data_IF_225154718651
#
_entry.id   IF_225154718651
#
_cell.length_a   1.000
_cell.length_b   1.000
_cell.length_c   1.000
_cell.angle_alpha   90.00
_cell.angle_beta   90.00
_cell.angle_gamma   90.00
#
_symmetry.space_group_name_H-M   'P 1'
#
loop_
_entity.id
_entity.type
_entity.pdbx_description
1 polymer ?
#
# COMPACT_ATOMS: atom_id res chain seq x y z
N UNK A 1 -43.67 2.83 22.56
CA UNK A 1 -42.58 2.17 23.77
C UNK A 1 -40.73 1.71 22.37
N UNK A 2 -41.27 1.39 21.30
CA UNK A 2 -39.84 1.24 20.27
C UNK A 2 -38.92 2.53 19.92
N UNK A 3 -39.49 3.89 20.40
CA UNK A 3 -38.61 5.15 20.06
C UNK A 3 -37.46 5.66 20.99
N UNK A 4 -37.60 4.99 22.22
CA UNK A 4 -36.65 5.12 23.50
C UNK A 4 -35.19 4.30 23.01
N UNK A 5 -35.47 3.16 22.72
CA UNK A 5 -34.48 2.16 22.64
C UNK A 5 -33.49 2.17 21.02
N UNK A 6 -34.08 3.40 20.31
CA UNK A 6 -33.66 3.47 18.96
C UNK A 6 -32.65 4.56 18.97
N UNK A 7 -32.96 5.68 19.80
CA UNK A 7 -32.42 6.57 20.39
C UNK A 7 -31.11 6.36 20.78
N UNK A 8 -30.89 5.41 21.83
CA UNK A 8 -30.20 4.98 22.64
C UNK A 8 -28.83 4.29 21.93
N UNK A 9 -29.60 3.34 20.51
CA UNK A 9 -28.45 2.83 19.80
C UNK A 9 -27.87 3.54 18.93
N UNK A 10 -28.64 4.41 18.51
CA UNK A 10 -27.92 5.38 17.46
C UNK A 10 -26.91 6.48 18.57
N UNK A 11 -26.96 6.76 19.59
CA UNK A 11 -26.65 7.49 20.42
C UNK A 11 -24.85 7.09 20.75
N UNK A 12 -25.20 5.29 21.16
CA UNK A 12 -24.33 4.37 21.15
C UNK A 12 -23.35 4.34 20.25
N UNK A 13 -23.54 4.47 18.65
CA UNK A 13 -22.95 4.36 17.83
C UNK A 13 -22.09 5.31 17.21
N UNK A 14 -23.13 6.89 18.22
CA UNK A 14 -21.74 7.87 17.76
C UNK A 14 -21.10 8.23 18.57
N UNK A 15 -21.48 7.42 20.00
CA UNK A 15 -20.23 7.30 20.36
C UNK A 15 -18.96 6.09 20.66
N UNK A 16 -19.03 5.42 20.29
CA UNK A 16 -18.39 4.07 20.41
C UNK A 16 -17.76 3.62 18.93
N UNK A 17 -18.57 4.21 17.68
CA UNK A 17 -17.97 3.95 16.40
C UNK A 17 -16.94 5.08 16.15
N UNK A 18 -15.80 4.97 15.50
CA UNK A 18 -14.88 5.89 15.03
C UNK A 18 -15.12 7.07 14.00
N UNK A 19 -15.53 7.97 14.41
CA UNK A 19 -15.70 9.22 13.46
C UNK A 19 -14.63 9.45 11.90
N UNK A 20 -14.81 9.97 11.38
CA UNK A 20 -14.18 10.08 10.05
C UNK A 20 -13.67 9.09 9.40
N UNK A 21 -14.42 7.54 9.75
CA UNK A 21 -14.30 6.08 9.05
C UNK A 21 -15.40 5.99 8.27
N UNK A 22 -15.42 4.71 7.62
CA UNK A 22 -16.18 3.96 7.00
C UNK A 22 -16.53 2.83 7.83
N UNK A 23 -17.65 1.89 8.36
CA UNK A 23 -17.66 1.23 9.05
C UNK A 23 -18.77 0.07 7.81
N UNK A 24 -18.70 -1.04 8.50
CA UNK A 24 -19.95 -1.84 7.70
C UNK A 24 -20.97 -2.80 8.48
N UNK A 25 -21.87 -3.15 7.98
CA UNK A 25 -22.78 -4.12 8.44
C UNK A 25 -22.42 -5.01 9.52
N UNK A 26 -21.74 -5.42 9.63
CA UNK A 26 -21.66 -6.73 10.15
C UNK A 26 -20.83 -5.73 11.97
N UNK A 27 -20.27 -4.62 11.45
CA UNK A 27 -19.74 -3.28 12.77
C UNK A 27 -20.97 -3.12 13.26
N UNK A 28 -22.19 -2.78 12.56
CA UNK A 28 -23.56 -2.24 12.79
C UNK A 28 -24.33 -3.04 13.27
N UNK A 29 -24.13 -4.51 13.05
CA UNK A 29 -25.12 -5.26 13.69
C UNK A 29 -24.66 -6.09 14.71
N UNK A 30 -23.46 -5.61 15.44
CA UNK A 30 -22.84 -5.65 16.57
C UNK A 30 -23.20 -5.08 18.03
N UNK A 31 -23.71 -3.66 17.14
CA UNK A 31 -24.92 -3.26 18.60
C UNK A 31 -26.08 -2.85 17.83
N UNK A 32 -26.12 -4.07 17.42
CA UNK A 32 -28.13 -4.33 17.17
C UNK A 32 -28.43 -3.47 16.13
N UNK A 33 -27.97 -3.09 15.35
CA UNK A 33 -28.66 -2.36 13.92
C UNK A 33 -28.52 -3.05 12.86
N UNK A 34 -29.59 -3.79 12.78
CA UNK A 34 -30.25 -4.76 11.74
C UNK A 34 -30.28 -3.88 10.19
N UNK A 35 -29.66 -4.70 8.92
CA UNK A 35 -30.05 -4.06 7.60
C UNK A 35 -31.10 -3.13 7.46
N UNK A 36 -32.06 -3.75 7.61
CA UNK A 36 -33.65 -2.74 7.50
C UNK A 36 -33.09 -1.18 8.93
N UNK A 37 -32.80 -1.49 9.93
CA UNK A 37 -32.87 0.08 10.61
C UNK A 37 -31.47 0.33 10.17
N UNK A 38 -30.51 -0.19 9.45
CA UNK A 38 -29.63 0.83 8.74
C UNK A 38 -29.93 1.70 7.69
N UNK A 39 -30.94 1.09 6.81
CA UNK A 39 -31.45 1.50 5.92
C UNK A 39 -32.02 2.86 6.00
N UNK A 40 -32.87 2.72 7.41
CA UNK A 40 -33.96 3.93 7.94
C UNK A 40 -32.91 4.53 8.41
N UNK A 41 -31.89 4.18 9.13
CA UNK A 41 -30.85 5.43 9.45
C UNK A 41 -30.23 6.27 8.13
N UNK A 42 -30.02 5.68 7.00
CA UNK A 42 -29.89 6.63 6.22
C UNK A 42 -30.76 7.32 5.63
N UNK A 43 -32.09 6.75 5.18
CA UNK A 43 -33.32 7.69 5.23
C UNK A 43 -33.55 8.91 5.72
N UNK A 44 -33.27 8.65 7.09
CA UNK A 44 -33.52 9.66 8.42
C UNK A 44 -32.06 10.76 8.72
N UNK A 45 -31.06 10.31 7.20
CA UNK A 45 -29.95 10.85 7.21
C UNK A 45 -28.76 11.00 8.69
N UNK A 46 -28.85 10.19 9.49
CA UNK A 46 -28.38 9.26 10.42
C UNK A 46 -27.09 8.86 9.84
N UNK A 47 -27.03 8.23 8.91
CA UNK A 47 -26.38 7.32 8.34
C UNK A 47 -25.79 8.35 6.58
N UNK A 48 -24.81 7.62 5.98
CA UNK A 48 -24.62 7.84 4.61
C UNK A 48 -24.21 6.50 4.11
N UNK A 49 -24.85 6.20 3.08
CA UNK A 49 -24.22 4.73 2.59
C UNK A 49 -23.22 4.99 1.35
N UNK A 50 -21.96 4.21 1.65
CA UNK A 50 -21.26 4.46 0.75
C UNK A 50 -20.83 3.38 -0.74
N UNK A 51 -21.55 2.30 -0.03
CA UNK A 51 -21.96 0.97 -0.88
C UNK A 51 -21.82 -0.16 -0.40
N UNK A 52 -22.38 -1.24 -1.18
CA UNK A 52 -23.08 -2.44 -0.55
C UNK A 52 -22.52 -2.81 0.72
N UNK A 53 -23.23 -2.61 2.20
CA UNK A 53 -22.84 -2.86 3.33
C UNK A 53 -21.63 -1.87 4.08
N UNK A 54 -21.41 -0.91 3.13
CA UNK A 54 -20.93 0.15 3.75
C UNK A 54 -21.49 1.34 4.00
N UNK A 55 -21.20 1.92 5.31
CA UNK A 55 -21.55 3.29 5.83
C UNK A 55 -20.63 3.82 6.47
N UNK A 56 -20.88 5.09 6.83
CA UNK A 56 -20.24 6.06 7.55
C UNK A 56 -21.48 7.36 7.94
N UNK A 57 -20.81 8.06 9.33
CA UNK A 57 -21.39 9.12 9.86
C UNK A 57 -21.57 10.35 8.53
N UNK A 58 -22.94 10.93 8.00
CA UNK A 58 -22.97 12.21 7.47
C UNK A 58 -22.35 13.45 7.92
N UNK A 59 -21.53 14.02 7.18
CA UNK A 59 -20.38 15.28 7.47
C UNK A 59 -19.36 15.20 8.59
N UNK A 60 -18.79 14.31 8.19
CA UNK A 60 -17.71 13.33 9.26
C UNK A 60 -16.45 14.01 8.38
N UNK A 61 -15.43 14.47 8.50
CA UNK A 61 -14.29 14.89 7.86
C UNK A 61 -13.39 13.36 7.79
N UNK A 62 -13.98 12.51 6.46
CA UNK A 62 -13.02 11.30 5.84
C UNK A 62 -11.93 11.52 5.98
N UNK A 63 -10.96 10.89 6.84
CA UNK A 63 -9.67 10.87 6.79
C UNK A 63 -9.31 9.41 5.95
N UNK A 64 -7.90 10.06 5.23
CA UNK A 64 -7.37 8.87 4.13
C UNK A 64 -7.11 7.45 4.99
N UNK A 65 -6.87 7.74 6.19
CA UNK A 65 -6.10 6.56 6.73
C UNK A 65 -7.13 5.58 7.60
N UNK A 66 -8.08 6.34 7.80
CA UNK A 66 -9.33 5.76 8.45
C UNK A 66 -10.08 4.93 7.47
N UNK A 67 -10.38 5.46 5.60
CA UNK A 67 -10.72 4.71 5.00
C UNK A 67 -9.16 3.37 4.39
N UNK A 68 -8.11 3.73 4.62
CA UNK A 68 -6.75 2.94 4.29
C UNK A 68 -7.09 1.62 5.58
N UNK A 69 -7.28 1.59 6.47
CA UNK A 69 -7.37 0.76 7.79
C UNK A 69 -8.69 0.25 7.44
N UNK A 70 -9.72 0.35 7.45
CA UNK A 70 -11.14 -0.12 6.98
C UNK A 70 -10.84 -0.89 5.15
N UNK A 71 -10.10 -0.66 4.07
CA UNK A 71 -9.61 -1.44 2.97
C UNK A 71 -9.21 -2.43 3.49
N UNK A 72 -7.62 -2.09 4.19
CA UNK A 72 -7.18 -3.38 4.97
C UNK A 72 -7.68 -4.52 5.70
N UNK A 73 -8.43 -3.89 6.35
CA UNK A 73 -9.14 -5.00 6.89
C UNK A 73 -9.89 -5.97 6.54
N UNK A 74 -10.84 -4.88 5.22
CA UNK A 74 -11.37 -5.98 3.99
C UNK A 74 -10.52 -7.28 3.01
N UNK A 75 -9.55 -6.30 2.97
CA UNK A 75 -8.67 -6.91 1.54
C UNK A 75 -7.54 -7.90 2.25
N UNK A 76 -7.21 -8.78 1.85
CA UNK A 76 -6.26 -9.57 2.69
C UNK A 76 -5.11 -9.04 1.54
N UNK A 77 -3.78 -8.74 2.63
CA UNK A 77 -2.40 -8.12 1.35
C UNK A 77 -2.17 -7.31 1.34
N UNK A 78 -3.77 -6.14 1.40
CA UNK A 78 -3.54 -4.93 0.82
C UNK A 78 -2.96 -3.82 1.82
N UNK A 79 -1.67 -2.87 1.17
CA UNK A 79 -0.92 -2.38 2.08
C UNK A 79 -0.81 -0.81 1.18
N UNK A 80 -0.49 0.11 1.82
CA UNK A 80 0.27 1.06 1.19
C UNK A 80 1.72 0.51 0.24
N UNK A 81 1.91 0.74 -0.81
CA UNK A 81 3.01 0.18 -1.03
C UNK A 81 3.80 1.39 -2.07
N UNK A 82 4.93 1.20 -2.81
CA UNK A 82 5.69 1.70 -3.27
C UNK A 82 6.27 3.21 -3.16
N UNK A 83 6.05 3.99 -3.99
CA UNK A 83 6.47 5.34 -4.23
C UNK A 83 5.32 6.23 -2.66
N UNK A 84 4.22 5.74 -2.38
CA UNK A 84 3.61 6.26 -1.23
C UNK A 84 3.93 5.63 0.24
N UNK A 85 4.60 4.58 0.30
CA UNK A 85 5.08 4.09 1.20
C UNK A 85 6.51 4.64 1.26
N UNK A 86 7.41 4.92 0.58
CA UNK A 86 8.59 5.67 0.91
C UNK A 86 8.42 7.51 1.04
N UNK A 87 7.17 7.94 0.45
CA UNK A 87 6.48 9.04 1.26
C UNK A 87 6.35 8.85 2.54
N UNK A 88 5.63 7.83 2.76
CA UNK A 88 4.56 8.07 4.66
C UNK A 88 6.19 7.65 5.41
N UNK A 89 7.50 7.44 4.65
CA UNK A 89 8.40 7.37 5.68
C UNK A 89 9.57 8.31 5.53
N UNK A 90 9.50 9.41 4.61
CA UNK A 90 10.00 10.73 4.54
C UNK A 90 10.96 10.54 3.17
N UNK A 91 10.54 9.45 2.41
CA UNK A 91 11.80 9.75 1.25
C UNK A 91 10.58 10.22 -0.07
N UNK A 92 11.03 11.73 0.08
CA UNK A 92 10.38 11.94 -0.88
C UNK A 92 10.76 12.78 -2.11
N UNK A 93 10.15 12.91 -3.57
CA UNK A 93 10.27 13.80 -4.39
C UNK A 93 9.68 14.57 -5.03
N UNK A 94 9.34 15.97 -4.58
CA UNK A 94 8.35 17.09 -5.16
C UNK A 94 7.13 16.80 -4.14
N UNK A 95 6.50 18.06 -3.93
CA UNK A 95 5.60 17.96 -3.06
C UNK A 95 4.34 18.56 -3.59
N UNK A 96 3.95 17.60 -4.14
CA UNK A 96 2.79 17.83 -5.08
C UNK A 96 1.95 17.56 -4.02
N UNK A 97 0.57 18.86 -4.48
CA UNK A 97 -0.47 19.22 -2.88
C UNK A 97 -1.13 18.13 -3.29
N UNK A 98 -1.55 17.02 -3.97
CA UNK A 98 -2.44 15.60 -4.50
C UNK A 98 -1.51 15.00 -5.17
N UNK A 99 -0.65 13.85 -4.18
CA UNK A 99 -0.27 12.54 -4.80
C UNK A 99 -1.34 11.56 -4.56
N UNK A 100 -1.39 10.62 -6.05
CA UNK A 100 -2.09 9.28 -5.94
C UNK A 100 -1.33 8.67 -5.13
N UNK A 101 -2.30 7.94 -4.14
CA UNK A 101 -2.04 6.43 -3.53
C UNK A 101 -1.91 5.54 -4.10
N UNK A 102 -0.39 4.33 -4.28
CA UNK A 102 -0.18 3.23 -4.57
C UNK A 102 -0.62 2.66 -3.47
N UNK A 103 -1.64 1.77 -3.80
CA UNK A 103 -1.83 0.66 -2.79
C UNK A 103 -1.43 -0.32 -3.76
N UNK A 104 -1.12 -1.83 -2.58
CA UNK A 104 -0.50 -2.81 -3.41
C UNK A 104 -1.22 -4.35 -2.44
N UNK A 105 -1.33 -5.36 -3.58
CA UNK A 105 -1.73 -6.75 -2.59
C UNK A 105 -1.75 -7.93 -4.01
N UNK A 106 -1.74 -8.78 -3.12
CA UNK A 106 -1.75 -10.36 -4.02
C UNK A 106 -2.99 -10.84 -4.59
N UNK A 107 -4.58 -9.89 -4.53
CA UNK A 107 -5.61 -10.70 -4.87
C UNK A 107 -6.14 -9.28 -5.59
N UNK A 108 -6.76 -10.13 -6.80
CA UNK A 108 -7.30 -9.17 -7.67
C UNK A 108 -8.49 -8.18 -7.11
N UNK A 109 -7.90 -7.34 -7.28
CA UNK A 109 -8.87 -5.91 -6.74
C UNK A 109 -9.23 -4.83 -7.20
N UNK A 110 -10.66 -4.27 -7.19
CA UNK A 110 -10.69 -3.28 -8.09
C UNK A 110 -10.92 -1.88 -6.14
N UNK A 111 -10.42 -0.99 -6.17
CA UNK A 111 -10.63 -0.10 -5.69
C UNK A 111 -12.35 0.39 -5.55
N UNK A 112 -13.13 0.91 -4.42
CA UNK A 112 -14.31 0.71 -4.31
C UNK A 112 -14.31 2.48 -5.38
N UNK A 113 -15.46 2.96 -5.54
CA UNK A 113 -15.38 4.32 -6.31
C UNK A 113 -15.73 5.56 -5.38
N UNK A 114 -16.20 4.75 -4.06
CA UNK A 114 -16.47 5.72 -2.75
C UNK A 114 -14.98 6.03 -2.17
N UNK A 115 -14.08 5.18 -2.30
CA UNK A 115 -13.00 5.84 -1.85
C UNK A 115 -12.07 6.66 -3.11
N UNK A 116 -11.99 6.01 -4.18
CA UNK A 116 -11.47 6.94 -5.38
C UNK A 116 -11.89 8.15 -5.84
N UNK A 117 -13.23 8.01 -5.74
CA UNK A 117 -13.61 10.02 -5.65
C UNK A 117 -13.47 10.63 -4.55
N UNK A 118 -12.64 10.25 -3.47
CA UNK A 118 -12.42 11.35 -2.39
C UNK A 118 -11.05 11.10 -2.53
N UNK A 119 -10.21 10.13 -2.43
CA UNK A 119 -8.84 10.01 -2.42
C UNK A 119 -8.06 9.43 -3.98
N UNK A 120 -7.21 10.33 -4.52
CA UNK A 120 -7.06 10.00 -5.74
C UNK A 120 -6.01 8.40 -5.03
N UNK A 121 -6.39 7.44 -5.89
CA UNK A 121 -5.53 6.23 -5.46
C UNK A 121 -5.73 5.22 -6.75
N UNK A 122 -4.62 4.31 -6.85
CA UNK A 122 -4.48 3.56 -7.94
C UNK A 122 -4.09 1.86 -6.92
N UNK A 123 -4.29 0.67 -7.38
CA UNK A 123 -4.35 -0.78 -6.75
C UNK A 123 -3.55 -0.95 -8.00
N UNK A 124 -2.21 -1.85 -7.34
CA UNK A 124 -1.16 -2.85 -8.03
C UNK A 124 -1.63 -4.30 -7.89
N UNK A 125 -2.35 -4.69 -8.45
CA UNK A 125 -1.85 -6.67 -8.54
C UNK A 125 -0.62 -6.88 -8.88
N UNK A 126 0.33 -7.44 -7.86
CA UNK A 126 1.89 -8.00 -8.61
C UNK A 126 1.73 -9.06 -7.12
N UNK A 127 1.59 -10.10 -7.47
CA UNK A 127 2.93 -11.42 -6.86
C UNK A 127 4.49 -10.94 -6.93
N UNK A 128 4.98 -10.14 -6.32
CA UNK A 128 6.17 -9.52 -6.37
C UNK A 128 7.46 -10.56 -5.77
N UNK A 129 6.72 -11.14 -4.89
CA UNK A 129 7.55 -11.80 -3.83
C UNK A 129 7.24 -13.31 -3.48
N UNK A 130 7.79 -14.57 -3.54
CA UNK A 130 7.63 -15.83 -3.49
C UNK A 130 7.91 -15.98 -1.87
N UNK A 131 7.19 -15.64 -1.22
CA UNK A 131 7.56 -15.08 0.43
C UNK A 131 7.63 -16.49 0.89
N UNK A 132 8.80 -17.00 1.32
CA UNK A 132 9.27 -18.13 2.84
C UNK A 132 8.66 -18.75 3.37
N UNK A 133 7.95 -17.61 4.23
CA UNK A 133 6.95 -17.89 4.80
C UNK A 133 6.23 -16.40 5.36
N UNK A 134 4.68 -16.82 6.12
CA UNK A 134 3.85 -15.19 6.50
C UNK A 134 4.87 -14.16 7.48
N UNK A 135 5.37 -14.85 8.81
CA UNK A 135 5.93 -14.21 9.46
C UNK A 135 6.91 -12.95 8.98
N UNK A 136 7.54 -13.90 7.63
CA UNK A 136 8.90 -12.45 6.97
C UNK A 136 7.26 -11.27 5.87
N UNK A 137 6.90 -12.19 5.56
CA UNK A 137 5.92 -10.99 4.76
C UNK A 137 5.75 -10.21 5.49
N UNK A 138 4.70 -10.60 7.05
CA UNK A 138 4.52 -9.59 8.07
C UNK A 138 5.31 -8.62 8.38
N UNK A 139 6.74 -9.15 8.85
CA UNK A 139 7.80 -7.98 8.93
C UNK A 139 8.38 -6.76 8.10
N UNK A 140 7.49 -6.90 7.10
CA UNK A 140 7.93 -6.09 5.66
C UNK A 140 7.02 -5.15 5.52
N UNK A 141 5.80 -5.18 6.55
CA UNK A 141 5.11 -4.21 6.89
C UNK A 141 4.84 -3.73 8.59
N UNK A 142 4.46 -2.03 8.20
CA UNK A 142 4.65 -1.67 9.30
C UNK A 142 3.58 -0.69 9.95
N UNK A 143 3.17 0.19 10.64
CA UNK A 143 2.76 1.62 10.61
C UNK A 143 4.08 2.35 11.04
N UNK A 144 4.41 3.52 10.05
CA UNK A 144 5.60 4.53 10.33
C UNK A 144 4.89 5.30 11.04
N UNK A 145 6.37 6.14 11.89
CA UNK A 145 5.94 7.33 13.00
C UNK A 145 4.96 8.50 12.63
N UNK A 146 4.07 8.47 13.37
CA UNK A 146 2.91 9.63 12.50
C UNK A 146 1.78 9.75 12.14
N UNK A 147 1.30 8.19 11.63
CA UNK A 147 0.76 7.67 10.88
C UNK A 147 -0.45 6.90 12.52
N UNK A 148 -1.50 6.83 11.33
CA UNK A 148 -2.91 5.73 12.36
C UNK A 148 -1.88 4.44 12.61
N UNK A 149 -2.24 4.48 13.85
CA UNK A 149 -2.51 3.16 14.51
C UNK A 149 -2.78 1.98 13.37
N UNK A 150 -1.92 0.64 13.65
CA UNK A 150 -2.19 -0.32 12.59
C UNK A 150 -2.67 -0.19 11.14
N UNK A 151 -2.28 0.84 10.46
CA UNK A 151 -2.05 1.78 8.93
C UNK A 151 -1.06 0.59 8.53
N UNK A 152 -1.07 -0.50 7.47
CA UNK A 152 0.03 -1.44 7.13
C UNK A 152 0.92 -0.79 5.77
N UNK A 153 1.99 -0.08 6.09
CA UNK A 153 3.16 -0.19 5.09
C UNK A 153 3.96 -0.17 5.21
N UNK A 154 4.28 -0.45 4.00
CA UNK A 154 5.40 -1.00 3.14
C UNK A 154 6.79 -0.39 3.55
N UNK A 155 7.37 -1.51 4.99
CA UNK A 155 9.01 -1.01 5.19
C UNK A 155 9.83 -0.41 3.53
N UNK A 156 11.06 0.54 3.93
CA UNK A 156 11.92 0.62 2.72
C UNK A 156 12.13 0.07 1.60
N UNK A 157 12.88 -1.18 2.59
CA UNK A 157 13.34 -2.32 1.52
C UNK A 157 12.09 -3.01 0.56
N UNK A 158 11.05 -3.02 1.08
CA UNK A 158 10.23 -3.58 0.46
C UNK A 158 9.12 -2.62 -0.74
N UNK A 159 8.96 -1.47 -0.46
CA UNK A 159 8.61 -0.45 -1.20
C UNK A 159 9.52 0.31 -2.41
N UNK A 160 10.75 0.43 -2.09
CA UNK A 160 11.72 0.18 -3.21
C UNK A 160 11.53 -0.46 -4.40
N UNK A 161 11.14 -2.07 -3.49
CA UNK A 161 11.52 -3.24 -4.67
C UNK A 161 9.77 -2.75 -5.81
N UNK A 162 9.02 -2.90 -4.64
CA UNK A 162 6.95 -2.23 -5.03
C UNK A 162 7.62 -0.87 -6.26
N UNK A 163 8.15 -0.31 -6.00
CA UNK A 163 8.67 1.27 -6.79
C UNK A 163 9.70 0.73 -8.30
N UNK A 164 10.56 -0.09 -8.38
CA UNK A 164 11.12 -0.75 -9.13
C UNK A 164 10.33 -1.50 -10.05
N UNK A 165 9.38 -2.36 -9.76
CA UNK A 165 8.81 -3.09 -10.26
C UNK A 165 7.84 -1.98 -10.91
N UNK A 166 7.37 -0.97 -10.70
CA UNK A 166 6.20 -0.28 -11.28
C UNK A 166 7.23 0.88 -12.28
N UNK A 167 8.64 0.75 -12.07
CA UNK A 167 9.39 1.28 -13.05
C UNK A 167 9.38 1.46 -14.57
N UNK A 168 9.06 2.19 -15.66
CA UNK A 168 8.76 2.54 -16.99
C UNK A 168 7.39 2.07 -17.21
N UNK A 169 6.56 1.71 -16.34
CA UNK A 169 5.17 1.00 -17.26
C UNK A 169 4.28 2.30 -15.95
N UNK A 170 4.20 2.45 -15.10
CA UNK A 170 2.98 3.18 -14.23
C UNK A 170 3.87 4.31 -13.33
N UNK A 171 4.81 3.98 -13.22
CA UNK A 171 6.16 5.62 -13.01
C UNK A 171 7.10 5.64 -13.79
N UNK A 172 7.79 7.02 -13.86
CA UNK A 172 8.85 7.08 -15.05
C UNK A 172 9.95 7.02 -14.28
N UNK A 173 11.10 6.32 -15.16
CA UNK A 173 12.81 5.98 -14.46
C UNK A 173 13.17 7.08 -14.09
N UNK A 174 12.74 8.35 -14.62
CA UNK A 174 13.37 9.55 -13.92
C UNK A 174 12.85 9.94 -12.58
N UNK A 175 11.78 9.82 -12.16
CA UNK A 175 10.95 9.55 -10.94
C UNK A 175 11.55 8.93 -10.15
N UNK A 176 11.16 7.58 -10.54
CA UNK A 176 11.87 6.29 -9.90
C UNK A 176 13.29 6.50 -9.20
N UNK A 177 13.90 6.94 -10.29
CA UNK A 177 15.68 7.09 -9.76
C UNK A 177 16.03 8.34 -8.70
N UNK A 178 14.78 9.31 -9.08
CA UNK A 178 14.71 10.62 -7.95
C UNK A 178 14.46 10.11 -6.44
N UNK A 179 13.61 9.22 -6.40
CA UNK A 179 13.38 8.38 -5.40
C UNK A 179 14.08 7.33 -4.71
N UNK A 180 14.46 6.41 -5.68
CA UNK A 180 16.04 5.84 -5.35
C UNK A 180 17.20 6.22 -4.34
N UNK A 181 17.86 7.41 -5.28
CA UNK A 181 18.46 8.40 -4.79
C UNK A 181 18.54 8.90 -3.69
N UNK A 182 17.19 8.75 -3.00
CA UNK A 182 16.75 9.44 -1.91
C UNK A 182 16.48 8.69 -0.66
N UNK A 183 16.95 7.45 -1.03
CA UNK A 183 16.99 6.51 0.28
C UNK A 183 17.83 5.69 0.81
N UNK A 184 17.69 5.93 2.48
CA UNK A 184 19.02 5.61 3.45
C UNK A 184 18.87 4.15 3.97
N UNK A 185 20.37 4.15 4.32
CA UNK A 185 20.59 2.71 4.32
C UNK A 185 20.01 2.02 5.32
N UNK A 186 19.26 0.94 4.23
CA UNK A 186 18.19 0.01 4.61
C UNK A 186 18.93 -1.23 5.13
N UNK A 187 17.78 -1.80 5.77
CA UNK A 187 18.22 -3.02 6.30
C UNK A 187 18.84 -4.13 5.80
N UNK A 188 20.22 -4.20 5.66
CA UNK A 188 20.70 -5.55 4.81
C UNK A 188 20.21 -6.79 5.13
N UNK A 189 19.50 -7.01 6.67
CA UNK A 189 18.60 -8.47 6.25
C UNK A 189 17.19 -8.68 5.85
N UNK A 190 16.71 -7.32 5.78
CA UNK A 190 15.62 -7.47 4.90
C UNK A 190 15.37 -7.50 4.00
N UNK A 191 16.81 -6.62 3.50
CA UNK A 191 16.45 -6.29 1.67
C UNK A 191 17.11 -7.57 0.94
N UNK A 192 18.18 -8.26 1.85
CA UNK A 192 18.15 -9.52 0.79
C UNK A 192 17.56 -10.57 0.87
N UNK A 193 16.73 -10.45 1.94
CA UNK A 193 16.00 -11.47 1.54
C UNK A 193 14.59 -11.47 0.75
N UNK A 194 14.23 -9.84 0.73
CA UNK A 194 13.81 -9.55 -0.50
C UNK A 194 13.97 -9.91 -1.45
N UNK A 195 15.59 -9.54 -1.64
CA UNK A 195 15.85 -9.82 -3.26
C UNK A 195 15.77 -11.08 -3.45
N UNK A 196 16.27 -12.10 -2.60
CA UNK A 196 16.10 -13.84 -2.97
C UNK A 196 14.64 -14.29 -3.00
N UNK A 197 13.85 -13.50 -2.71
CA UNK A 197 12.23 -14.07 -2.84
C UNK A 197 11.86 -12.99 -4.21
N UNK A 198 12.29 -12.30 -4.28
CA UNK A 198 11.38 -11.35 -5.79
C UNK A 198 11.90 -12.02 -7.16
N UNK A 199 10.26 -11.81 -7.49
CA UNK A 199 9.77 -12.77 -8.48
C UNK A 199 10.78 -11.99 -10.16
N UNK A 200 10.94 -10.65 -9.90
CA UNK A 200 10.67 -10.13 -11.19
C UNK A 200 12.34 -9.53 -11.49
N UNK A 201 13.05 -10.52 -12.38
CA UNK A 201 14.54 -9.82 -12.62
C UNK A 201 14.67 -8.57 -13.25
N UNK A 202 13.81 -7.63 -13.35
CA UNK A 202 13.79 -6.42 -13.92
C UNK A 202 14.33 -5.75 -12.48
N UNK A 203 13.55 -5.94 -11.71
CA UNK A 203 13.55 -5.26 -10.42
C UNK A 203 14.86 -5.85 -9.89
N UNK A 204 14.99 -6.62 -9.38
CA UNK A 204 16.32 -7.46 -9.22
C UNK A 204 17.21 -6.50 -9.21
N UNK A 205 17.53 -6.70 -10.85
CA UNK A 205 18.77 -6.29 -11.24
C UNK A 205 19.02 -4.73 -11.91
N UNK A 206 17.57 -3.98 -11.52
CA UNK A 206 17.56 -2.20 -11.59
C UNK A 206 18.30 -1.68 -10.08
N UNK A 207 17.50 -3.00 -9.25
CA UNK A 207 17.88 -2.31 -7.85
C UNK A 207 19.79 -2.87 -7.47
N UNK A 208 20.52 -3.70 -7.94
CA UNK A 208 21.60 -3.76 -8.30
C UNK A 208 22.24 -3.15 -8.73
N UNK A 209 21.97 -2.46 -9.90
CA UNK A 209 22.44 -1.45 -10.95
C UNK A 209 22.94 -0.44 -10.03
N UNK A 210 21.70 0.37 -9.52
CA UNK A 210 21.60 1.59 -9.42
C UNK A 210 22.18 1.48 -7.38
N UNK A 211 22.18 0.02 -6.78
CA UNK A 211 22.98 0.40 -5.47
C UNK A 211 24.31 0.41 -5.56
N UNK A 212 24.78 0.05 -6.71
CA UNK A 212 26.30 0.23 -6.99
C UNK A 212 26.39 1.56 -7.46
N UNK A 213 26.15 2.29 -8.14
CA UNK A 213 25.67 3.45 -8.71
C UNK A 213 26.22 4.12 -7.10
N UNK A 214 24.96 4.57 -6.50
CA UNK A 214 24.76 4.97 -5.41
C UNK A 214 25.13 4.60 -4.11
N UNK A 215 26.05 3.76 -4.05
CA UNK A 215 26.34 3.17 -3.14
C UNK A 215 25.88 3.19 -1.72
N UNK A 216 24.49 2.58 -2.10
CA UNK A 216 23.24 2.69 -1.13
C UNK A 216 23.70 1.34 -0.21
N UNK A 217 24.14 0.67 -0.53
CA UNK A 217 24.45 -0.43 0.00
C UNK A 217 25.39 -1.42 -0.96
N UNK A 218 26.67 -2.22 -0.28
CA UNK A 218 27.63 -3.00 -0.53
C UNK A 218 27.14 -3.96 -1.29
N UNK A 219 27.11 -4.32 -2.63
CA UNK A 219 26.14 -4.94 -3.26
C UNK A 219 26.66 -6.89 -3.90
N UNK A 220 28.21 -6.65 -3.41
CA UNK A 220 29.07 -8.16 -3.33
C UNK A 220 28.93 -8.95 -2.08
N UNK A 221 28.78 -8.33 -1.25
CA UNK A 221 28.51 -8.54 0.25
C UNK A 221 27.16 -8.92 0.06
N UNK A 222 26.20 -8.06 -0.02
CA UNK A 222 25.00 -8.75 -0.22
C UNK A 222 24.81 -10.04 -0.76
N UNK A 223 25.38 -10.20 -2.29
CA UNK A 223 24.70 -11.15 -2.96
C UNK A 223 25.72 -12.65 -2.28
N UNK A 224 26.83 -12.55 -1.90
CA UNK A 224 27.39 -13.40 -0.95
C UNK A 224 26.54 -14.18 0.13
N UNK A 225 25.73 -13.40 0.81
CA UNK A 225 25.04 -13.80 1.76
C UNK A 225 23.56 -13.89 1.42
N UNK A 226 23.16 -13.36 0.26
CA UNK A 226 21.65 -13.55 -0.49
C UNK A 226 21.57 -13.55 -1.94
N UNK A 227 21.67 -14.89 -2.35
CA UNK A 227 21.14 -14.94 -3.65
C UNK A 227 19.75 -14.46 -3.94
N UNK A 228 20.18 -13.67 -5.17
CA UNK A 228 19.25 -13.08 -6.25
C UNK A 228 18.71 -13.52 -7.07
N UNK A 229 18.01 -13.30 -7.61
CA UNK A 229 17.43 -14.11 -8.49
C UNK A 229 17.51 -12.89 -10.20
N UNK A 230 18.57 -12.90 -10.55
CA UNK A 230 19.61 -12.32 -11.60
C UNK A 230 19.13 -12.65 -12.95
N UNK A 231 18.62 -14.04 -13.16
CA UNK A 231 18.20 -14.35 -14.15
C UNK A 231 19.01 -15.11 -15.32
N UNK A 232 19.43 -14.59 -16.17
CA UNK A 232 20.31 -15.59 -17.36
C UNK A 232 21.68 -14.66 -16.95
N UNK A 233 23.09 -15.49 -17.59
CA UNK A 233 24.17 -14.45 -17.41
C UNK A 233 24.09 -13.43 -18.42
N UNK A 234 23.24 -13.22 -19.47
CA UNK A 234 23.35 -11.63 -20.19
C UNK A 234 22.79 -10.78 -19.89
N UNK A 235 22.91 -9.54 -20.97
CA UNK A 235 22.25 -8.12 -20.61
C UNK A 235 20.77 -8.66 -20.59
N UNK A 236 20.01 -7.91 -20.19
CA UNK A 236 18.47 -7.94 -19.71
C UNK A 236 18.40 -6.37 -20.46
N UNK A 237 17.48 -6.73 -21.69
CA UNK A 237 17.32 -5.29 -22.25
C UNK A 237 15.93 -5.27 -22.79
N UNK A 238 15.54 -4.30 -22.50
CA UNK A 238 13.79 -4.05 -22.92
C UNK A 238 13.75 -2.50 -23.06
N UNK A 239 12.93 -1.84 -23.95
CA UNK A 239 12.48 -0.80 -24.53
C UNK A 239 11.10 -0.30 -24.22
N UNK A 240 11.09 0.64 -23.05
CA UNK A 240 9.86 1.26 -22.35
C UNK A 240 9.13 1.45 -23.26
N UNK A 241 7.83 1.94 -22.84
CA UNK A 241 6.33 3.04 -23.29
C UNK A 241 6.89 4.53 -23.95
N UNK A 242 8.12 4.72 -23.33
CA UNK A 242 8.28 6.14 -23.45
C UNK A 242 9.98 5.98 -24.42
N UNK A 243 10.00 4.99 -24.80
CA UNK A 243 10.90 4.30 -25.88
C UNK A 243 12.47 4.54 -25.50
N UNK A 244 12.46 5.12 -23.72
CA UNK A 244 13.86 4.61 -23.19
C UNK A 244 14.29 3.21 -23.86
N UNK A 245 15.68 2.84 -23.44
CA UNK A 245 16.26 1.16 -23.71
C UNK A 245 16.75 1.24 -22.49
N UNK A 246 16.11 0.39 -21.83
CA UNK A 246 16.61 -0.26 -20.26
C UNK A 246 17.73 -1.23 -20.36
N UNK A 247 19.07 -0.63 -20.24
CA UNK A 247 19.86 -2.16 -20.40
C UNK A 247 20.54 -2.77 -19.30
N UNK A 248 20.83 -3.67 -18.27
CA UNK A 248 21.07 -4.42 -17.37
C UNK A 248 21.94 -5.41 -17.50
N UNK A 249 22.90 -5.19 -16.80
CA UNK A 249 24.14 -6.20 -16.19
C UNK A 249 23.26 -7.25 -15.36
N UNK A 250 24.10 -8.49 -15.03
CA UNK A 250 23.05 -9.53 -14.40
C UNK A 250 23.27 -9.00 -12.54
N UNK A 251 24.11 -8.45 -12.56
CA UNK A 251 25.03 -8.47 -11.10
C UNK A 251 24.97 -6.94 -10.56
N UNK A 252 24.17 -6.06 -11.16
CA UNK A 252 24.73 -4.13 -11.36
C UNK A 252 25.52 -3.95 -12.13
#
# INVERSE_FOLDING_TARGET
MSGNTRHQVIKRLQAELPRGAPFDLAMLESFGVSPQLAARYVESGWLVRLAHGVYAFPNDDFDVNGALRFLQEKVAGLHVGGKSALAMQGVRHNLASRETLVLWGDARFALPAWFTTRFPARYVNARLFDWPDDAFAGKTLHTPPGQAEGLQVAVPERAVLELLYEAGTRQSLEETRNLFDGLRSPRKDVLGRLLSCCTSVKTVRLFLTWARETGVVDVDALLEQYPARTGSNKRWMSRLDDGTLLSLNPHG
#
